data_IF_329977827402
#
_entry.id   IF_329977827402
#
_cell.length_a   1.000
_cell.length_b   1.000
_cell.length_c   1.000
_cell.angle_alpha   90.00
_cell.angle_beta   90.00
_cell.angle_gamma   90.00
#
_symmetry.space_group_name_H-M   'P 1'
#
loop_
_entity.id
_entity.type
_entity.pdbx_description
1 polymer ?
#
# COMPACT_ATOMS: atom_id res chain seq x y z
N UNK A 1 4.46 -24.65 -14.81
CA UNK A 1 4.95 -23.48 -14.95
C UNK A 1 6.40 -23.36 -14.60
N UNK A 2 7.57 -22.88 -15.15
CA UNK A 2 8.45 -22.23 -14.80
C UNK A 2 8.72 -20.99 -13.99
N UNK A 3 9.95 -21.22 -13.17
CA UNK A 3 9.95 -20.29 -11.81
C UNK A 3 10.21 -19.21 -12.36
N UNK A 4 9.52 -18.20 -12.03
CA UNK A 4 9.74 -16.63 -12.62
C UNK A 4 10.70 -15.94 -12.16
N UNK A 5 11.57 -16.48 -10.42
CA UNK A 5 12.45 -15.78 -10.19
C UNK A 5 13.91 -17.03 -10.35
N UNK A 6 14.45 -16.49 -10.65
CA UNK A 6 16.05 -17.44 -11.30
C UNK A 6 17.24 -17.13 -9.96
N UNK A 7 17.63 -17.85 -9.57
CA UNK A 7 19.01 -17.54 -8.87
C UNK A 7 20.14 -18.62 -9.58
N UNK A 8 21.31 -18.33 -9.13
CA UNK A 8 22.13 -19.45 -9.78
C UNK A 8 22.06 -20.91 -9.44
N UNK A 9 21.53 -21.33 -8.68
CA UNK A 9 21.35 -22.86 -8.84
C UNK A 9 19.47 -23.56 -8.88
N UNK A 10 18.89 -22.31 -9.59
CA UNK A 10 17.65 -22.80 -10.05
C UNK A 10 16.56 -21.75 -9.27
N UNK A 11 15.09 -21.99 -9.04
CA UNK A 11 14.61 -21.29 -8.17
C UNK A 11 15.39 -20.65 -6.95
N UNK A 12 14.59 -18.93 -6.79
CA UNK A 12 15.10 -18.39 -5.68
C UNK A 12 13.91 -18.46 -4.83
N UNK A 13 14.36 -18.95 -3.89
CA UNK A 13 13.70 -19.30 -2.44
C UNK A 13 13.18 -18.23 -1.63
N UNK A 14 12.71 -17.77 -0.66
CA UNK A 14 12.08 -16.72 0.37
C UNK A 14 13.52 -16.37 0.98
N UNK A 15 14.51 -17.09 1.35
CA UNK A 15 15.52 -16.63 1.89
C UNK A 15 16.51 -16.35 0.79
N UNK A 16 16.25 -16.52 -0.30
CA UNK A 16 17.62 -15.90 -1.75
C UNK A 16 16.63 -14.34 -1.74
N UNK A 17 14.99 -14.31 -1.66
CA UNK A 17 14.65 -13.21 -2.17
C UNK A 17 15.25 -11.79 -0.42
N UNK A 18 15.12 -12.01 0.55
CA UNK A 18 15.26 -11.76 2.06
C UNK A 18 16.85 -11.45 1.89
N UNK A 19 17.89 -12.29 1.47
CA UNK A 19 19.15 -11.81 1.26
C UNK A 19 19.60 -10.80 0.28
N UNK A 20 18.79 -11.02 -0.83
CA UNK A 20 18.74 -9.92 -1.85
C UNK A 20 18.36 -8.55 -1.61
N UNK A 21 16.94 -8.73 -1.08
CA UNK A 21 16.81 -7.32 -0.19
C UNK A 21 18.01 -6.68 0.97
N UNK A 22 18.21 -7.44 1.73
CA UNK A 22 19.02 -6.67 2.54
C UNK A 22 20.03 -6.58 2.35
N UNK A 23 20.84 -6.87 1.08
CA UNK A 23 22.05 -6.39 -0.02
C UNK A 23 21.33 -5.27 -0.94
N UNK A 24 20.26 -5.01 -0.86
CA UNK A 24 19.97 -3.34 -1.40
C UNK A 24 19.81 -2.43 -0.68
N UNK A 25 19.17 -2.59 0.34
CA UNK A 25 19.22 -2.05 2.00
C UNK A 25 20.41 -0.74 2.23
N UNK A 26 21.32 -2.16 2.08
CA UNK A 26 22.72 -1.86 2.78
C UNK A 26 23.18 -0.82 1.43
N UNK A 27 23.01 -1.29 0.33
CA UNK A 27 23.97 0.05 -1.04
C UNK A 27 22.81 1.24 -0.81
N UNK A 28 21.75 0.95 -0.42
CA UNK A 28 20.67 2.37 -0.71
C UNK A 28 21.28 2.64 0.76
N UNK A 29 22.19 3.01 1.95
CA UNK A 29 22.55 2.91 3.09
C UNK A 29 21.93 3.63 4.13
N UNK A 30 20.45 2.64 4.14
CA UNK A 30 19.13 2.13 5.00
C UNK A 30 19.97 1.54 6.40
N UNK A 31 19.84 2.54 7.48
CA UNK A 31 20.08 1.79 8.94
C UNK A 31 18.68 1.24 9.52
N UNK A 32 17.99 1.28 8.85
CA UNK A 32 16.36 0.49 9.46
C UNK A 32 16.23 -0.71 8.90
N UNK A 33 15.51 -1.16 10.04
CA UNK A 33 15.44 -2.87 9.67
C UNK A 33 14.15 -2.94 8.48
N UNK A 34 14.46 -2.97 7.31
CA UNK A 34 13.81 -3.29 6.14
C UNK A 34 13.26 -4.78 5.97
N UNK A 35 12.73 -5.28 5.76
CA UNK A 35 11.54 -6.38 5.66
C UNK A 35 10.51 -6.95 4.86
N UNK A 36 9.95 -7.65 3.99
CA UNK A 36 9.29 -7.74 2.99
C UNK A 36 7.79 -7.16 2.69
N UNK A 37 7.33 -7.27 4.54
CA UNK A 37 6.20 -6.98 4.69
C UNK A 37 6.18 -5.46 4.48
N UNK A 38 6.89 -4.69 4.78
CA UNK A 38 7.08 -2.98 4.30
C UNK A 38 6.59 -2.92 3.30
N UNK A 39 6.70 -3.95 2.16
CA UNK A 39 6.60 -3.52 0.52
C UNK A 39 4.95 -3.24 0.31
N UNK A 40 4.55 -4.59 1.21
CA UNK A 40 3.21 -4.66 1.38
C UNK A 40 2.40 -3.45 1.90
N UNK A 41 3.06 -2.76 2.87
CA UNK A 41 2.35 -1.87 3.88
C UNK A 41 2.14 -0.49 3.25
N UNK A 42 3.47 -0.33 2.16
CA UNK A 42 3.32 1.02 1.49
C UNK A 42 2.85 0.40 0.34
N UNK A 43 3.09 -0.55 -1.04
CA UNK A 43 1.99 -0.19 -1.49
C UNK A 43 0.32 -0.19 -0.79
N UNK A 44 -0.08 -1.17 -0.47
CA UNK A 44 -1.44 -0.78 -0.05
C UNK A 44 -1.83 0.87 0.82
N UNK A 45 -1.04 1.20 1.13
CA UNK A 45 -0.93 2.64 1.30
C UNK A 45 -1.15 3.50 0.71
N UNK A 46 0.25 3.23 -0.25
CA UNK A 46 -0.45 4.21 -1.40
C UNK A 46 -1.35 4.09 -2.28
N UNK A 47 -1.63 2.37 -2.58
CA UNK A 47 -3.33 1.98 -3.34
C UNK A 47 -4.59 2.93 -2.73
N UNK A 48 -4.52 2.54 -1.46
CA UNK A 48 -5.43 3.85 -0.25
C UNK A 48 -5.39 5.20 -0.87
N UNK A 49 -4.28 5.79 -0.63
CA UNK A 49 -3.72 7.17 -0.91
C UNK A 49 -4.61 6.99 -2.28
N UNK A 50 -4.28 6.49 -3.47
CA UNK A 50 -4.60 6.86 -4.63
C UNK A 50 -6.47 6.97 -4.56
N UNK A 51 -6.78 6.18 -3.56
CA UNK A 51 -8.74 6.29 -3.63
C UNK A 51 -9.16 5.17 -4.11
N UNK A 52 -8.21 3.79 -3.86
CA UNK A 52 -8.86 2.79 -4.17
C UNK A 52 -9.54 2.10 -2.72
N UNK A 53 -10.73 1.62 -3.17
CA UNK A 53 -11.67 1.11 -2.12
C UNK A 53 -10.95 0.06 -1.36
N UNK A 54 -11.92 -0.10 0.00
CA UNK A 54 -11.00 -1.12 0.88
C UNK A 54 -11.78 -2.81 0.24
N UNK A 55 -12.72 -2.58 -0.09
CA UNK A 55 -13.43 -3.74 -0.58
C UNK A 55 -12.68 -4.03 -2.12
N UNK A 56 -12.23 -3.16 -2.74
CA UNK A 56 -11.24 -3.63 -3.78
C UNK A 56 -9.90 -3.99 -3.68
N UNK A 57 -8.93 -3.21 -2.68
CA UNK A 57 -8.32 -3.70 -1.71
C UNK A 57 -8.17 -5.06 -1.40
N UNK A 58 -9.32 -5.76 -0.95
CA UNK A 58 -9.41 -6.71 0.00
C UNK A 58 -9.15 -8.23 -2.03
N UNK A 59 -9.59 -7.61 -2.69
CA UNK A 59 -9.52 -8.54 -3.78
C UNK A 59 -8.23 -8.44 -4.46
N UNK A 60 -8.10 -7.19 -4.66
CA UNK A 60 -6.36 -6.42 -5.12
C UNK A 60 -5.28 -7.26 -4.22
N UNK A 61 -5.29 -7.30 -3.29
CA UNK A 61 -4.31 -7.94 -2.00
C UNK A 61 -4.53 -9.27 -1.66
N UNK A 62 -5.64 -10.35 -2.26
CA UNK A 62 -6.33 -11.22 -1.98
C UNK A 62 -6.18 -11.43 -0.36
N UNK A 63 -7.20 -10.56 0.32
CA UNK A 63 -7.47 -10.87 1.79
C UNK A 63 -9.00 -11.40 1.39
N UNK A 64 -9.31 -11.32 2.92
CA UNK A 64 -10.45 -12.50 2.92
C UNK A 64 -11.52 -11.21 3.39
N UNK A 65 -12.70 -11.75 2.24
CA UNK A 65 -13.39 -10.02 2.17
C UNK A 65 -13.78 -10.02 3.95
N UNK A 66 -13.83 -8.80 4.18
CA UNK A 66 -14.70 -7.93 5.79
C UNK A 66 -13.23 -8.20 6.46
N UNK A 67 -12.24 -8.72 6.43
CA UNK A 67 -10.68 -8.92 7.22
C UNK A 67 -10.45 -7.40 7.44
N UNK A 68 -9.80 -7.36 8.76
CA UNK A 68 -8.60 -6.69 9.42
C UNK A 68 -7.74 -5.90 8.43
N UNK A 69 -7.69 -6.85 7.79
CA UNK A 69 -6.32 -6.75 6.96
C UNK A 69 -5.98 -5.28 6.02
N UNK A 70 -6.95 -4.53 5.93
CA UNK A 70 -6.99 -3.05 4.98
C UNK A 70 -6.81 -2.40 5.82
N UNK A 71 -7.12 -1.95 7.38
CA UNK A 71 -7.26 -1.43 8.12
C UNK A 71 -5.82 -1.45 8.59
N UNK A 72 -5.20 -3.15 8.42
CA UNK A 72 -3.14 -2.97 9.31
C UNK A 72 -2.22 -2.44 8.60
N UNK A 73 -2.99 -2.83 7.16
CA UNK A 73 -1.90 -2.42 6.01
C UNK A 73 -1.71 -0.98 5.57
N UNK A 74 -2.59 -0.17 5.49
CA UNK A 74 -2.80 1.09 5.40
C UNK A 74 -2.92 2.18 7.11
N UNK A 75 -2.58 1.63 7.77
CA UNK A 75 -2.55 2.35 9.38
C UNK A 75 -1.45 3.71 9.22
N UNK A 76 -0.40 3.35 8.54
CA UNK A 76 0.43 4.51 8.57
C UNK A 76 -0.34 5.94 8.18
N UNK A 77 -1.05 5.84 6.72
CA UNK A 77 -1.85 7.57 6.43
C UNK A 77 -2.95 7.46 6.96
N UNK A 78 -3.85 6.20 7.94
CA UNK A 78 -4.91 6.79 8.29
C UNK A 78 -5.97 7.98 8.73
N UNK A 79 -5.28 8.87 9.36
CA UNK A 79 -5.49 10.12 10.00
C UNK A 79 -5.50 11.35 8.83
N UNK A 80 -4.33 11.19 8.04
CA UNK A 80 -4.43 11.95 7.02
C UNK A 80 -4.94 11.97 5.81
N UNK A 81 -5.47 10.70 5.39
CA UNK A 81 -6.37 10.00 4.57
C UNK A 81 -7.72 10.90 5.03
N UNK A 82 -8.22 10.69 6.14
CA UNK A 82 -9.60 10.87 6.87
C UNK A 82 -9.61 12.70 6.74
N UNK A 83 -8.69 13.39 7.12
CA UNK A 83 -8.79 14.42 6.84
C UNK A 83 -8.54 14.88 5.38
N UNK A 84 -7.79 14.41 4.45
CA UNK A 84 -7.69 14.79 2.78
C UNK A 84 -8.97 14.57 2.32
N UNK A 85 -9.71 13.57 2.82
CA UNK A 85 -11.22 13.11 2.30
C UNK A 85 -12.33 14.35 3.10
N UNK A 86 -12.12 14.59 4.29
CA UNK A 86 -13.36 15.70 4.82
C UNK A 86 -12.98 16.66 4.11
N UNK A 87 -11.61 17.33 3.70
CA UNK A 87 -11.51 18.73 2.62
C UNK A 87 -12.17 17.98 1.67
N UNK A 88 -11.68 17.45 0.79
CA UNK A 88 -12.77 17.17 -0.54
C UNK A 88 -14.19 17.19 -0.07
N UNK A 89 -14.75 16.63 0.68
CA UNK A 89 -15.92 16.84 0.54
C UNK A 89 -16.67 18.27 0.78
N UNK A 90 -15.75 18.86 1.83
CA UNK A 90 -16.20 20.47 2.37
C UNK A 90 -16.07 21.22 1.21
N UNK A 91 -15.00 20.84 0.41
CA UNK A 91 -14.68 21.59 -0.54
C UNK A 91 -16.07 22.17 -1.89
N UNK A 92 -15.75 20.20 -2.08
CA UNK A 92 -17.28 19.58 -3.13
C UNK A 92 -18.63 20.69 -2.70
N UNK A 93 -19.20 20.19 -1.48
CA UNK A 93 -20.17 20.86 -1.22
C UNK A 93 -20.18 22.62 -1.18
N UNK A 94 -19.08 23.25 -1.20
CA UNK A 94 -18.99 24.93 -1.07
C UNK A 94 -19.67 25.29 -2.61
N UNK A 95 -18.73 24.19 -3.36
CA UNK A 95 -18.67 24.63 -4.81
C UNK A 95 -20.28 24.00 -5.61
N UNK A 96 -20.83 23.28 -4.65
CA UNK A 96 -22.43 22.84 -5.12
C UNK A 96 -23.34 24.30 -4.75
N UNK A 97 -23.08 24.69 -3.70
CA UNK A 97 -23.79 25.81 -3.43
C UNK A 97 -23.95 27.09 -3.94
N UNK A 98 -22.78 27.23 -4.59
CA UNK A 98 -22.13 28.47 -5.35
C UNK A 98 -23.21 28.28 -6.52
N UNK A 99 -23.32 27.19 -7.11
CA UNK A 99 -23.96 27.28 -8.80
C UNK A 99 -25.16 26.89 -8.33
N UNK A 100 -26.13 26.89 -7.33
CA UNK A 100 -27.43 26.66 -7.17
C UNK A 100 -27.80 28.53 -6.42
N UNK A 101 -26.98 28.92 -5.84
CA UNK A 101 -27.64 30.25 -5.81
C UNK A 101 -27.50 31.65 -6.80
N UNK A 102 -27.20 30.64 -7.87
CA UNK A 102 -27.44 32.22 -9.09
C UNK A 102 -28.84 31.64 -10.24
#
# INVERSE_FOLDING_TARGET
MDALWLGKKGQLTRTGIQMMLARRVRQAGITDRIHMHLFRHDSATRAADAGLSAEASEFLYGWTPGSPMTRHYTRATKVQRAQEAARKLIDRIQRLNAVVSV
#
